data_IF_431206769600
#
_entry.id   IF_431206769600
#
_cell.length_a   1.000
_cell.length_b   1.000
_cell.length_c   1.000
_cell.angle_alpha   90.00
_cell.angle_beta   90.00
_cell.angle_gamma   90.00
#
_symmetry.space_group_name_H-M   'P 1'
#
loop_
_entity.id
_entity.type
_entity.pdbx_description
1 polymer ?
#
# COMPACT_ATOMS: atom_id res chain seq x y z
N UNK A 1 2.94 0.78 -6.88
CA UNK A 1 4.49 0.87 -5.32
C UNK A 1 4.41 -0.47 -5.03
N UNK A 2 3.20 -0.61 -3.77
CA UNK A 2 3.42 -1.16 -2.74
C UNK A 2 3.10 -2.98 -3.32
N UNK A 3 2.66 -2.77 -4.27
CA UNK A 3 1.95 -4.36 -5.13
C UNK A 3 3.92 -5.29 -5.84
N UNK A 4 4.42 -3.97 -6.45
CA UNK A 4 5.93 -4.41 -6.51
C UNK A 4 6.55 -4.68 -5.25
N UNK A 5 6.79 -3.81 -4.54
CA UNK A 5 7.52 -4.14 -3.30
C UNK A 5 7.03 -5.32 -3.06
N UNK A 6 6.05 -5.90 -2.33
CA UNK A 6 5.12 -7.21 -1.97
C UNK A 6 5.21 -8.56 -2.68
N UNK A 7 5.05 -8.41 -3.84
CA UNK A 7 4.65 -9.49 -4.76
C UNK A 7 5.93 -9.84 -5.80
N UNK A 8 6.53 -8.40 -6.09
CA UNK A 8 8.44 -8.31 -6.96
C UNK A 8 7.32 -8.48 -8.63
N UNK A 9 6.08 -8.14 -9.23
CA UNK A 9 5.31 -7.90 -10.10
C UNK A 9 5.57 -6.81 -10.79
N UNK A 10 6.30 -6.22 -11.76
CA UNK A 10 6.75 -5.59 -12.22
C UNK A 10 5.59 -4.18 -12.44
N UNK A 11 4.93 -3.24 -12.24
CA UNK A 11 4.47 -2.01 -12.57
C UNK A 11 4.23 -2.16 -14.33
N UNK A 12 2.99 -2.06 -14.86
CA UNK A 12 3.19 -1.65 -16.21
C UNK A 12 2.64 -0.14 -16.60
N UNK A 13 1.96 0.33 -15.38
CA UNK A 13 1.89 1.95 -15.74
C UNK A 13 0.21 1.68 -15.46
N UNK A 14 -0.24 0.81 -16.17
CA UNK A 14 -1.91 0.51 -15.87
C UNK A 14 -2.59 0.24 -14.58
N UNK A 15 -1.73 -0.22 -13.56
CA UNK A 15 -2.08 -0.63 -12.40
C UNK A 15 -2.33 -2.37 -12.61
N UNK A 16 -1.92 -3.38 -12.60
CA UNK A 16 -1.53 -4.37 -12.83
C UNK A 16 -1.19 -4.69 -11.75
N UNK A 17 -0.15 -3.78 -10.88
CA UNK A 17 0.61 -4.34 -10.00
C UNK A 17 -0.27 -4.40 -8.35
N UNK A 18 -1.15 -3.09 -9.07
CA UNK A 18 -2.13 -3.05 -7.77
C UNK A 18 -3.41 -3.56 -7.77
N UNK A 19 -3.84 -4.60 -8.85
CA UNK A 19 -5.14 -5.43 -8.68
C UNK A 19 -5.06 -6.50 -7.92
N UNK A 20 -3.74 -6.81 -7.45
CA UNK A 20 -3.65 -8.11 -6.42
C UNK A 20 -3.19 -7.17 -4.95
N UNK A 21 -4.16 -5.93 -4.82
CA UNK A 21 -3.93 -5.82 -3.82
C UNK A 21 -4.91 -5.03 -3.28
N UNK A 22 -6.12 -4.81 -4.03
CA UNK A 22 -7.45 -4.66 -3.99
C UNK A 22 -8.46 -5.45 -3.16
N UNK A 23 -9.22 -4.73 -2.67
CA UNK A 23 -10.13 -5.56 -1.38
C UNK A 23 -11.47 -5.80 -2.30
N UNK A 24 -12.09 -5.39 -2.88
CA UNK A 24 -13.13 -5.12 -3.29
C UNK A 24 -13.25 -5.09 -5.09
N UNK A 25 -14.24 -5.67 -5.33
CA UNK A 25 -14.63 -5.53 -7.32
C UNK A 25 -14.75 -4.33 -7.87
N UNK A 26 -14.82 -3.45 -7.15
CA UNK A 26 -15.19 -1.94 -7.88
C UNK A 26 -13.89 -1.05 -7.89
N UNK A 27 -12.71 -1.47 -6.89
CA UNK A 27 -11.63 -0.93 -6.98
C UNK A 27 -11.00 -1.51 -7.92
N UNK A 28 -10.77 -2.99 -8.11
CA UNK A 28 -10.39 -3.78 -9.61
C UNK A 28 -11.28 -2.57 -10.63
N UNK A 29 -12.04 -2.37 -10.75
CA UNK A 29 -12.93 -2.13 -11.56
C UNK A 29 -12.21 -0.25 -12.59
N UNK A 30 -12.20 0.03 -10.99
CA UNK A 30 -12.20 1.64 -11.08
C UNK A 30 -11.06 2.31 -11.09
N UNK A 31 -9.61 1.32 -10.62
CA UNK A 31 -8.66 2.32 -9.99
C UNK A 31 -8.63 2.48 -8.35
N UNK A 32 -9.53 2.48 -8.29
CA UNK A 32 -9.35 3.71 -6.97
C UNK A 32 -9.75 2.83 -5.52
N UNK A 33 -8.86 2.60 -4.44
CA UNK A 33 -8.55 2.41 -3.22
C UNK A 33 -10.02 2.95 -2.70
N UNK A 34 -10.55 1.59 -1.56
CA UNK A 34 -11.74 2.67 -0.46
C UNK A 34 -11.98 2.14 0.38
N UNK A 35 -10.90 1.10 0.87
CA UNK A 35 -10.57 0.87 2.05
C UNK A 35 -9.29 0.64 2.07
N UNK A 36 -8.77 0.47 3.79
CA UNK A 36 -7.24 0.29 4.02
C UNK A 36 -6.87 -1.31 3.63
N UNK A 37 -5.83 -1.30 2.74
CA UNK A 37 -5.06 -3.26 2.07
C UNK A 37 -3.72 -2.72 3.11
N UNK A 38 -3.72 -4.17 4.00
CA UNK A 38 -2.30 -4.49 4.41
C UNK A 38 -1.40 -5.34 3.75
N UNK A 39 -0.19 -5.21 3.56
CA UNK A 39 0.66 -5.95 2.31
C UNK A 39 1.65 -6.46 4.19
N UNK A 40 2.27 -7.04 4.52
CA UNK A 40 3.01 -7.68 5.14
C UNK A 40 4.22 -8.36 4.54
N UNK A 41 5.31 -7.75 5.15
CA UNK A 41 6.95 -8.34 3.95
C UNK A 41 7.81 -8.40 4.97
N UNK A 42 8.65 -9.98 4.73
CA UNK A 42 9.44 -10.79 5.61
C UNK A 42 10.02 -10.47 5.90
N UNK A 43 11.51 -10.43 6.34
CA UNK A 43 12.73 -10.69 6.45
C UNK A 43 13.93 -11.40 6.80
N UNK A 44 14.72 -12.26 6.46
CA UNK A 44 15.50 -13.18 7.00
C UNK A 44 16.74 -12.23 8.06
N UNK A 45 17.70 -13.15 8.45
CA UNK A 45 18.47 -11.94 9.48
C UNK A 45 19.29 -11.66 8.50
N UNK A 46 19.85 -12.04 7.58
CA UNK A 46 20.56 -11.75 5.65
C UNK A 46 20.11 -10.80 5.33
N UNK A 47 18.46 -10.23 5.41
CA UNK A 47 17.98 -9.30 4.71
C UNK A 47 17.21 -10.08 3.22
N UNK A 48 17.11 -11.03 3.23
CA UNK A 48 16.55 -11.83 1.88
C UNK A 48 14.66 -11.96 2.28
N UNK A 49 14.31 -11.40 1.53
CA UNK A 49 12.60 -11.52 1.31
C UNK A 49 12.06 -12.74 1.41
N UNK A 50 10.93 -12.77 2.51
CA UNK A 50 10.61 -14.34 2.69
C UNK A 50 8.87 -14.83 1.98
N UNK A 51 8.96 -13.43 1.45
CA UNK A 51 7.58 -13.62 0.68
C UNK A 51 7.39 -14.57 -0.76
N UNK A 52 8.44 -14.41 -1.32
CA UNK A 52 9.21 -15.49 -2.57
C UNK A 52 9.22 -17.12 -2.09
N UNK A 53 9.11 -17.26 -0.87
CA UNK A 53 9.70 -18.36 -0.83
C UNK A 53 8.83 -19.26 0.04
N UNK A 54 7.67 -19.27 -0.71
CA UNK A 54 6.78 -19.96 -0.44
C UNK A 54 6.12 -20.10 0.82
N UNK A 55 5.80 -18.94 1.12
CA UNK A 55 5.03 -19.06 2.22
C UNK A 55 3.72 -19.07 2.62
N UNK A 56 3.05 -20.03 2.73
CA UNK A 56 1.27 -19.84 2.86
C UNK A 56 0.70 -18.95 2.99
N UNK A 57 1.14 -18.79 3.88
CA UNK A 57 0.20 -17.43 4.63
C UNK A 57 0.86 -16.13 5.80
N UNK A 58 0.00 -15.21 5.82
CA UNK A 58 0.77 -14.12 6.81
C UNK A 58 1.42 -14.67 8.04
N UNK A 59 1.04 -15.66 8.34
CA UNK A 59 1.17 -15.76 10.11
C UNK A 59 2.61 -16.90 9.77
N UNK A 60 2.57 -17.35 8.83
CA UNK A 60 4.11 -18.46 8.25
C UNK A 60 5.44 -17.29 8.39
N UNK A 61 4.77 -16.17 7.03
CA UNK A 61 5.76 -15.11 7.22
C UNK A 61 6.08 -14.47 8.29
N UNK A 62 5.19 -14.06 9.63
CA UNK A 62 5.45 -13.60 10.56
C UNK A 62 6.77 -14.47 11.54
N UNK A 63 6.03 -15.83 11.57
CA UNK A 63 7.02 -16.51 12.13
C UNK A 63 8.18 -17.24 11.76
N UNK A 64 8.89 -17.08 10.44
CA UNK A 64 9.99 -17.34 10.04
C UNK A 64 10.86 -15.98 9.71
N UNK A 65 10.30 -14.40 9.99
CA UNK A 65 10.65 -13.43 9.84
C UNK A 65 11.80 -12.78 11.34
N UNK A 66 12.69 -12.39 10.83
CA UNK A 66 13.59 -11.96 11.76
C UNK A 66 12.84 -10.59 12.03
N UNK A 67 12.84 -9.73 10.94
CA UNK A 67 11.93 -8.59 11.06
C UNK A 67 10.96 -8.01 9.77
N UNK A 68 9.72 -7.97 10.07
CA UNK A 68 8.69 -8.21 9.59
C UNK A 68 7.92 -6.57 9.58
N UNK A 69 7.60 -6.11 8.42
CA UNK A 69 7.04 -4.93 7.89
C UNK A 69 6.08 -4.53 7.52
N UNK A 70 4.86 -3.68 7.56
CA UNK A 70 3.45 -4.03 7.27
C UNK A 70 3.19 -2.63 6.57
N UNK A 71 2.79 -2.41 5.40
CA UNK A 71 2.77 -1.62 4.53
C UNK A 71 0.80 -1.41 4.58
N UNK A 72 0.35 0.11 5.09
CA UNK A 72 -0.76 0.26 5.27
C UNK A 72 -1.04 1.25 3.91
N UNK A 73 -1.80 0.47 2.76
CA UNK A 73 -2.27 1.32 1.91
C UNK A 73 -3.45 2.37 2.38
N UNK A 74 -3.71 3.17 2.31
CA UNK A 74 -4.79 3.94 2.32
C UNK A 74 -5.66 4.42 1.51
N UNK A 75 -6.92 5.37 1.16
CA UNK A 75 -7.36 5.54 0.33
C UNK A 75 -7.15 6.68 -0.26
N UNK A 76 -7.01 6.89 -1.65
CA UNK A 76 -6.99 8.15 -2.76
C UNK A 76 -7.82 9.19 -2.81
N UNK A 77 -9.21 8.98 -3.01
CA UNK A 77 -10.24 9.87 -3.03
C UNK A 77 -11.02 10.51 -1.82
N UNK A 78 -11.35 11.66 -2.02
CA UNK A 78 -11.65 12.74 -0.94
C UNK A 78 -12.72 12.28 -0.32
N UNK A 79 -13.77 11.13 -0.48
CA UNK A 79 -15.02 10.68 -0.37
C UNK A 79 -14.67 9.75 0.79
N UNK A 80 -13.22 8.93 0.60
CA UNK A 80 -12.98 8.21 1.57
C UNK A 80 -11.96 8.94 2.98
N UNK A 81 -11.70 10.20 2.92
CA UNK A 81 -10.65 10.92 3.64
C UNK A 81 -11.21 10.45 5.00
N UNK A 82 -11.92 10.33 5.39
CA UNK A 82 -12.25 9.68 7.32
C UNK A 82 -11.30 8.22 7.50
N UNK A 83 -11.93 7.47 6.38
CA UNK A 83 -11.14 6.18 6.05
C UNK A 83 -9.91 6.25 6.70
N UNK A 84 -8.69 6.89 5.79
CA UNK A 84 -7.77 7.41 6.02
C UNK A 84 -7.24 8.20 7.14
N UNK A 85 -7.48 8.98 7.33
CA UNK A 85 -7.68 9.70 8.63
C UNK A 85 -7.91 8.30 9.76
N UNK A 86 -8.85 7.86 10.17
CA UNK A 86 -9.30 6.73 10.97
C UNK A 86 -7.66 5.40 11.04
N UNK A 87 -7.21 5.00 9.85
CA UNK A 87 -6.56 3.89 9.10
C UNK A 87 -4.89 4.68 9.94
N UNK A 88 -4.41 5.99 9.50
CA UNK A 88 -3.37 6.65 10.23
C UNK A 88 -3.69 6.62 11.94
N UNK A 89 -4.53 7.36 12.71
CA UNK A 89 -4.54 7.39 14.06
C UNK A 89 -4.72 5.74 14.54
N UNK A 90 -5.63 4.75 14.08
CA UNK A 90 -5.66 3.54 14.76
C UNK A 90 -4.42 3.05 14.59
N UNK A 91 -3.70 3.05 13.57
CA UNK A 91 -2.47 1.81 12.89
C UNK A 91 -1.32 2.83 13.64
N UNK A 92 -1.01 3.99 13.76
CA UNK A 92 -0.23 4.58 14.39
C UNK A 92 1.05 4.07 13.43
N UNK A 93 1.18 4.52 12.10
CA UNK A 93 2.48 4.14 11.36
C UNK A 93 3.53 4.68 12.01
N UNK A 94 4.83 3.99 12.34
CA UNK A 94 5.99 4.32 12.25
C UNK A 94 6.58 5.56 11.37
N UNK A 95 6.03 5.04 9.82
CA UNK A 95 6.51 6.12 8.74
C UNK A 95 5.34 6.21 7.88
N UNK A 96 5.23 7.28 7.29
CA UNK A 96 4.45 7.55 6.37
C UNK A 96 5.39 7.75 4.76
N UNK A 97 4.69 7.38 3.53
CA UNK A 97 4.61 7.60 2.58
C UNK A 97 3.55 8.41 1.84
N UNK A 98 4.18 9.54 1.31
CA UNK A 98 3.42 10.43 0.34
C UNK A 98 3.95 10.49 -0.70
N UNK A 99 3.07 9.73 -1.84
CA UNK A 99 2.86 9.70 -2.87
C UNK A 99 2.17 11.04 -3.74
N UNK A 100 2.94 11.31 -4.64
CA UNK A 100 2.90 12.56 -5.14
C UNK A 100 3.28 12.54 -6.58
N UNK A 101 2.14 12.57 -7.33
CA UNK A 101 2.11 12.39 -8.98
C UNK A 101 2.72 13.82 -9.64
N UNK A 102 3.90 13.43 -10.17
CA UNK A 102 4.13 14.67 -10.64
C UNK A 102 3.68 15.55 -12.08
N UNK A 103 2.78 14.45 -12.50
CA UNK A 103 2.44 15.34 -13.79
C UNK A 103 1.16 16.16 -13.16
N UNK A 104 0.41 15.85 -11.87
CA UNK A 104 -0.36 17.17 -11.58
C UNK A 104 -0.23 17.88 -11.07
N UNK A 105 0.41 19.03 -11.86
CA UNK A 105 0.98 20.50 -11.27
C UNK A 105 0.02 20.85 -10.31
N UNK A 106 0.70 21.34 -9.16
CA UNK A 106 0.44 21.74 -7.70
C UNK A 106 -0.09 23.04 -8.17
N UNK A 107 -0.37 23.63 -8.87
CA UNK A 107 -1.45 24.88 -9.29
C UNK A 107 -2.45 24.91 -8.53
N UNK A 108 -3.39 23.55 -8.34
CA UNK A 108 -4.57 23.76 -8.13
C UNK A 108 -4.63 23.97 -6.31
N UNK A 109 -3.80 23.56 -5.77
CA UNK A 109 -3.35 24.20 -4.22
C UNK A 109 -3.18 25.48 -4.12
N UNK A 110 -3.00 26.48 -4.82
CA UNK A 110 -2.39 27.79 -4.44
C UNK A 110 -3.86 28.49 -4.89
N UNK A 111 -4.88 28.24 -5.51
CA UNK A 111 -6.48 28.21 -5.65
C UNK A 111 -7.23 28.15 -4.05
N UNK A 112 -6.36 27.43 -3.47
CA UNK A 112 -7.18 27.00 -1.89
C UNK A 112 -6.50 27.79 -0.50
N UNK A 113 -5.64 28.74 -1.20
CA UNK A 113 -4.80 29.18 -0.03
C UNK A 113 -5.35 31.06 0.00
N UNK A 114 -5.76 31.33 0.86
CA UNK A 114 -7.17 32.96 1.01
C UNK A 114 -5.82 33.78 0.73
#
# INVERSE_FOLDING_TARGET
LIGVLSKGIPDDGQGHSRTGLSNHLHEIKSGHTSSLSYNLMGFTKEGEFLNYLNCKNKVEVCNRSHISITFIDSCGLKKFFDTTINGLACHFPHSIFLLINPQHTLCSLFSLLP
#
